data_IF_919338275404
#
_entry.id   IF_919338275404
#
_cell.length_a   1.000
_cell.length_b   1.000
_cell.length_c   1.000
_cell.angle_alpha   90.00
_cell.angle_beta   90.00
_cell.angle_gamma   90.00
#
_symmetry.space_group_name_H-M   'P 1'
#
loop_
_entity.id
_entity.type
_entity.pdbx_description
1 polymer ?
#
# COMPACT_ATOMS: atom_id res chain seq x y z
N UNK A 1 -14.68 -4.20 -4.22
CA UNK A 1 -13.68 -3.52 -3.74
C UNK A 1 -13.04 -5.04 -4.32
N UNK A 2 -11.89 -4.82 -4.32
CA UNK A 2 -11.29 -6.81 -4.56
C UNK A 2 -9.94 -7.37 -3.91
N UNK A 3 -9.52 -8.29 -3.44
CA UNK A 3 -8.31 -8.52 -2.79
C UNK A 3 -8.39 -10.08 -3.56
N UNK A 4 -7.13 -10.62 -3.47
CA UNK A 4 -6.95 -11.92 -3.80
C UNK A 4 -6.93 -12.95 -2.61
N UNK A 5 -7.11 -13.23 -1.34
CA UNK A 5 -7.58 -13.43 -0.78
C UNK A 5 -9.17 -13.31 -0.75
N UNK A 6 -10.10 -14.71 -0.39
CA UNK A 6 -11.60 -15.01 -0.32
C UNK A 6 -11.78 -14.72 0.95
N UNK A 7 -10.68 -15.48 2.02
CA UNK A 7 -11.04 -14.79 3.26
C UNK A 7 -11.18 -13.17 3.93
N UNK A 8 -9.75 -12.52 3.80
CA UNK A 8 -10.04 -10.95 3.35
C UNK A 8 -11.57 -10.41 3.17
N UNK A 9 -11.75 -10.76 1.84
CA UNK A 9 -13.14 -10.39 1.43
C UNK A 9 -14.42 -11.24 2.06
N UNK A 10 -14.33 -11.65 2.60
CA UNK A 10 -14.76 -12.82 3.57
C UNK A 10 -15.54 -11.61 5.22
N UNK A 11 -14.30 -11.46 5.23
CA UNK A 11 -14.06 -10.05 6.40
C UNK A 11 -14.73 -9.04 5.97
N UNK A 12 -14.32 -8.44 4.74
CA UNK A 12 -14.36 -7.19 4.20
C UNK A 12 -16.20 -7.45 4.42
N UNK A 13 -16.82 -8.26 3.75
CA UNK A 13 -18.03 -7.90 3.32
C UNK A 13 -19.17 -8.07 5.33
N UNK A 14 -17.97 -8.61 5.69
CA UNK A 14 -19.03 -8.73 6.79
C UNK A 14 -19.04 -7.21 7.48
N UNK A 15 -17.65 -6.95 7.59
CA UNK A 15 -17.45 -5.27 8.13
C UNK A 15 -18.04 -4.50 7.77
N UNK A 16 -18.92 -4.63 6.29
CA UNK A 16 -19.73 -3.66 5.48
C UNK A 16 -20.72 -3.62 5.99
N UNK A 17 -21.09 -4.58 6.27
CA UNK A 17 -22.65 -4.73 6.79
C UNK A 17 -22.50 -4.57 8.30
N UNK A 18 -21.51 -5.06 9.18
CA UNK A 18 -21.75 -4.76 10.81
C UNK A 18 -21.68 -2.99 10.59
N UNK A 19 -20.84 -2.14 9.72
CA UNK A 19 -20.40 -1.15 10.25
C UNK A 19 -21.54 -0.11 9.05
N UNK A 20 -22.24 -0.46 7.99
CA UNK A 20 -22.45 0.91 7.29
C UNK A 20 -23.94 -0.38 6.22
N UNK A 21 -24.29 -1.03 7.06
CA UNK A 21 -25.43 -1.85 6.58
C UNK A 21 -26.46 -1.19 5.63
N UNK A 22 -27.27 0.44 5.85
CA UNK A 22 -27.51 1.02 4.41
C UNK A 22 -26.92 1.10 3.19
N UNK A 23 -25.63 1.19 2.94
CA UNK A 23 -25.11 0.46 1.73
C UNK A 23 -24.44 -0.77 1.48
N UNK A 24 -24.18 -1.00 2.49
CA UNK A 24 -23.01 -2.24 2.26
C UNK A 24 -23.93 -3.38 0.87
N UNK A 25 -24.61 -3.34 0.57
CA UNK A 25 -25.81 -4.13 -0.20
C UNK A 25 -25.52 -3.40 -2.20
N UNK A 26 -24.61 -2.64 -1.98
CA UNK A 26 -24.15 -1.54 -3.25
C UNK A 26 -22.84 -2.35 -3.48
N UNK A 27 -21.82 -2.49 -2.33
CA UNK A 27 -20.67 -2.99 -2.50
C UNK A 27 -20.35 -4.48 -3.13
N UNK A 28 -19.95 -4.27 -4.16
CA UNK A 28 -19.44 -5.61 -4.77
C UNK A 28 -18.05 -5.81 -4.10
N UNK A 29 -18.17 -6.88 -3.71
CA UNK A 29 -16.49 -7.58 -3.59
C UNK A 29 -16.38 -9.04 -4.34
N UNK A 30 -15.18 -8.84 -4.78
CA UNK A 30 -14.48 -10.07 -5.84
C UNK A 30 -13.31 -10.66 -5.50
N UNK A 31 -12.82 -11.67 -5.51
CA UNK A 31 -11.49 -12.39 -5.73
C UNK A 31 -11.38 -11.87 -7.01
N UNK A 32 -10.00 -11.08 -6.72
CA UNK A 32 -9.33 -11.10 -8.27
C UNK A 32 -7.73 -10.57 -8.01
N UNK A 33 -6.47 -10.65 -8.99
CA UNK A 33 -5.32 -10.22 -8.35
C UNK A 33 -5.28 -8.66 -8.68
N UNK A 34 -4.33 -7.80 -8.46
CA UNK A 34 -4.66 -6.62 -8.07
C UNK A 34 -3.99 -6.11 -9.59
N UNK A 35 -2.91 -6.65 -10.01
CA UNK A 35 -2.26 -6.60 -11.14
C UNK A 35 -2.57 -7.39 -12.13
N UNK A 36 -3.55 -7.74 -12.46
CA UNK A 36 -4.08 -8.55 -13.39
C UNK A 36 -5.96 -8.03 -13.00
N UNK A 37 -6.19 -7.03 -13.63
CA UNK A 37 -7.79 -6.66 -13.48
C UNK A 37 -7.98 -7.18 -14.47
N UNK A 38 -9.88 -7.54 -14.33
CA UNK A 38 -10.66 -8.19 -15.33
C UNK A 38 -11.87 -7.17 -15.35
N UNK A 39 -11.62 -5.85 -15.78
CA UNK A 39 -12.64 -5.00 -15.84
C UNK A 39 -12.22 -4.29 -17.21
N UNK A 40 -13.25 -3.94 -17.67
CA UNK A 40 -13.19 -3.05 -19.28
C UNK A 40 -11.75 -1.70 -19.09
N UNK A 41 -11.20 -1.22 -19.84
CA UNK A 41 -10.81 0.48 -19.95
C UNK A 41 -11.34 1.71 -19.69
N UNK A 42 -11.30 1.54 -19.05
CA UNK A 42 -11.92 3.50 -18.64
C UNK A 42 -13.09 2.99 -17.75
N UNK A 43 -13.15 2.44 -16.81
CA UNK A 43 -14.49 1.64 -16.13
C UNK A 43 -14.83 2.66 -14.67
N UNK A 44 -13.49 3.04 -14.43
CA UNK A 44 -13.29 3.56 -13.11
C UNK A 44 -13.31 5.01 -12.98
N UNK A 45 -13.94 5.92 -11.80
CA UNK A 45 -13.60 7.50 -11.93
C UNK A 45 -12.35 7.51 -10.68
N UNK A 46 -12.28 6.58 -9.59
CA UNK A 46 -11.37 6.79 -8.65
C UNK A 46 -11.52 5.09 -8.47
N UNK A 47 -9.85 4.80 -7.82
CA UNK A 47 -8.98 3.93 -7.36
C UNK A 47 -8.76 3.53 -6.34
N UNK A 48 -9.21 2.96 -5.28
CA UNK A 48 -8.70 3.38 -3.74
C UNK A 48 -7.49 2.29 -3.49
N UNK A 49 -6.33 2.27 -3.26
CA UNK A 49 -5.59 1.28 -2.31
C UNK A 49 -4.78 1.30 -0.82
N UNK A 50 -4.92 0.57 -0.23
CA UNK A 50 -4.50 0.89 0.88
C UNK A 50 -3.58 -0.58 1.33
N UNK A 51 -1.77 -0.28 2.01
CA UNK A 51 -1.19 -1.28 2.16
C UNK A 51 -1.09 -2.10 0.83
N UNK A 52 -0.99 -2.34 -0.06
CA UNK A 52 -1.05 -3.35 -1.00
C UNK A 52 0.24 -3.12 -1.88
N UNK A 53 0.63 -2.05 -2.21
CA UNK A 53 1.45 -1.70 -4.00
C UNK A 53 3.26 -2.78 -3.06
N UNK A 54 3.51 -2.19 -2.25
CA UNK A 54 4.22 -2.70 -1.30
C UNK A 54 4.77 -4.09 -1.04
N UNK A 55 3.61 -5.03 -1.37
CA UNK A 55 3.52 -6.60 -1.32
C UNK A 55 3.30 -7.18 -2.40
N UNK A 56 3.38 -6.16 -3.90
CA UNK A 56 2.85 -6.81 -5.28
C UNK A 56 4.85 -7.37 -5.56
N UNK A 57 4.53 -8.31 -6.30
CA UNK A 57 5.57 -9.33 -7.03
C UNK A 57 6.02 -7.84 -8.25
N UNK A 58 4.65 -7.80 -9.44
CA UNK A 58 4.95 -7.17 -9.81
C UNK A 58 4.36 -5.29 -10.16
N UNK A 59 4.72 -4.47 -9.27
CA UNK A 59 3.96 -3.26 -9.05
C UNK A 59 3.69 -2.11 -10.00
N UNK A 60 4.16 -2.06 -10.77
CA UNK A 60 4.87 -1.68 -12.24
C UNK A 60 3.74 -2.41 -12.66
N UNK A 61 3.47 -3.55 -12.97
CA UNK A 61 1.86 -3.87 -14.16
C UNK A 61 0.88 -3.47 -13.21
N UNK A 62 0.79 -3.02 -12.07
CA UNK A 62 -0.78 -3.37 -11.14
C UNK A 62 -0.69 -1.92 -11.46
N UNK A 63 0.07 -0.56 -11.20
CA UNK A 63 -0.13 0.42 -11.94
C UNK A 63 -0.56 0.90 -13.02
N UNK A 64 -0.13 -0.11 -13.92
CA UNK A 64 -0.57 -0.22 -15.59
C UNK A 64 -2.12 -0.28 -15.94
N UNK A 65 -2.35 -1.39 -14.96
CA UNK A 65 -3.73 -2.11 -14.91
C UNK A 65 -4.54 -1.29 -13.83
N UNK A 66 -4.40 0.18 -13.03
CA UNK A 66 -5.22 0.52 -12.63
C UNK A 66 -5.12 1.91 -13.22
N UNK A 67 -4.11 2.50 -14.12
CA UNK A 67 -4.13 3.39 -15.01
C UNK A 67 -5.24 3.01 -16.40
N UNK A 68 -4.83 1.69 -16.60
CA UNK A 68 -5.55 0.87 -17.88
C UNK A 68 -7.05 1.47 -17.51
N UNK A 69 -8.17 0.60 -16.30
CA UNK A 69 -9.22 0.40 -15.84
C UNK A 69 -9.68 1.79 -15.56
N UNK A 70 -9.05 3.52 -15.45
CA UNK A 70 -9.34 4.17 -14.46
C UNK A 70 -9.81 5.14 -16.07
N UNK A 71 -10.56 5.96 -16.00
CA UNK A 71 -11.06 7.25 -17.02
C UNK A 71 -9.99 8.05 -16.94
N UNK A 72 -10.00 8.51 -18.30
CA UNK A 72 -9.10 10.00 -18.59
C UNK A 72 -9.54 10.81 -17.23
N UNK A 73 -8.50 11.65 -16.56
CA UNK A 73 -8.74 12.98 -15.27
C UNK A 73 -9.31 11.92 -13.96
N UNK A 74 -9.49 10.19 -14.28
CA UNK A 74 -9.90 10.27 -12.61
C UNK A 74 -8.39 9.69 -11.68
N UNK A 75 -8.65 9.57 -10.83
CA UNK A 75 -8.00 9.55 -9.48
C UNK A 75 -7.79 8.28 -8.65
N UNK A 76 -6.05 8.13 -8.44
CA UNK A 76 -5.92 6.88 -7.87
C UNK A 76 -5.34 6.99 -6.64
N UNK A 77 -5.94 6.79 -5.33
CA UNK A 77 -5.49 7.18 -3.44
C UNK A 77 -5.27 6.49 -3.73
N UNK A 78 -3.29 5.77 -3.14
CA UNK A 78 -2.86 4.42 -3.10
C UNK A 78 -2.05 5.63 -1.33
N UNK A 79 -2.64 4.74 -0.07
CA UNK A 79 -2.14 4.70 1.15
C UNK A 79 -0.97 3.64 1.12
N UNK A 80 0.20 3.77 1.61
CA UNK A 80 1.06 3.07 1.85
C UNK A 80 2.21 3.12 2.61
N UNK A 81 3.40 2.46 2.61
CA UNK A 81 4.37 2.82 3.60
C UNK A 81 6.28 1.70 3.06
N UNK A 82 6.78 2.51 3.85
CA UNK A 82 8.34 1.91 3.69
C UNK A 82 8.13 0.15 4.67
N UNK A 83 7.68 -0.65 4.57
CA UNK A 83 6.81 -1.76 5.79
C UNK A 83 8.57 -1.96 6.01
N UNK A 84 9.21 -2.58 5.07
CA UNK A 84 10.18 -3.45 4.90
C UNK A 84 11.84 -2.64 4.60
N UNK A 85 11.39 -1.52 4.38
CA UNK A 85 13.02 -1.07 4.33
C UNK A 85 14.26 -0.99 5.38
N UNK A 86 13.60 -1.19 6.67
CA UNK A 86 14.01 -1.35 7.82
C UNK A 86 15.42 -2.91 7.67
N UNK A 87 15.09 -3.67 6.81
CA UNK A 87 15.74 -4.81 6.86
C UNK A 87 16.94 -4.24 6.04
N UNK A 88 17.01 -3.34 5.32
CA UNK A 88 17.99 -2.46 4.13
C UNK A 88 18.76 -1.59 4.68
N UNK A 89 18.05 -0.55 5.04
CA UNK A 89 18.92 0.43 6.07
C UNK A 89 18.77 1.00 7.59
N UNK A 90 19.55 0.95 8.15
CA UNK A 90 19.62 1.57 9.73
C UNK A 90 18.58 2.95 10.00
N UNK A 91 18.65 3.99 9.18
CA UNK A 91 17.50 4.49 9.62
C UNK A 91 16.09 4.47 9.70
N UNK A 92 15.40 3.33 9.18
CA UNK A 92 14.59 2.57 9.56
C UNK A 92 14.64 1.76 10.27
N UNK A 93 15.28 1.25 10.47
CA UNK A 93 15.46 0.10 11.98
C UNK A 93 15.36 0.67 13.18
N UNK A 94 15.43 1.95 13.14
CA UNK A 94 14.87 2.41 14.79
C UNK A 94 13.63 2.96 14.99
N UNK A 95 13.17 3.17 13.54
CA UNK A 95 11.46 3.74 13.72
C UNK A 95 10.70 2.23 14.00
N UNK A 96 11.16 1.00 13.27
CA UNK A 96 10.64 -0.18 13.48
C UNK A 96 10.83 -0.41 14.83
N UNK A 97 11.60 -0.54 15.59
CA UNK A 97 12.12 -0.95 16.91
C UNK A 97 10.70 -0.20 18.06
N UNK A 98 10.94 0.71 17.85
CA UNK A 98 9.42 2.04 18.39
C UNK A 98 8.50 1.61 18.27
N UNK A 99 8.21 1.51 16.69
CA UNK A 99 6.65 1.13 16.27
C UNK A 99 6.53 0.11 17.06
N UNK A 100 7.02 -1.02 16.99
CA UNK A 100 6.71 -2.32 17.69
C UNK A 100 6.59 -2.18 18.96
N UNK A 101 7.25 -1.29 19.83
CA UNK A 101 6.83 -1.25 21.17
C UNK A 101 5.65 -0.24 21.27
N UNK A 102 5.07 0.46 20.64
CA UNK A 102 4.18 1.36 21.00
C UNK A 102 2.66 0.71 20.36
N UNK A 103 2.84 -0.14 18.97
CA UNK A 103 1.94 -0.79 18.57
C UNK A 103 1.99 -2.54 18.72
N UNK A 104 2.38 -2.72 20.59
CA UNK A 104 2.21 -4.26 20.81
C UNK A 104 0.87 -4.95 20.11
N UNK A 105 1.25 -5.14 19.00
CA UNK A 105 -0.02 -6.04 18.66
C UNK A 105 -0.61 -7.72 19.16
N UNK A 106 -1.21 -7.27 20.44
CA UNK A 106 -1.10 -8.86 20.69
C UNK A 106 -1.07 -10.34 20.16
N UNK A 107 -2.01 -9.95 18.72
CA UNK A 107 -2.10 -11.17 17.64
C UNK A 107 -0.84 -11.62 17.13
N UNK A 108 -0.11 -10.57 16.97
CA UNK A 108 1.23 -10.95 16.38
C UNK A 108 1.85 -11.66 17.41
N UNK A 109 1.49 -11.91 18.62
CA UNK A 109 2.83 -12.48 19.72
C UNK A 109 3.32 -14.13 19.59
N UNK A 110 2.65 -14.87 18.69
CA UNK A 110 2.65 -15.94 18.50
C UNK A 110 2.92 -16.09 16.48
N UNK A 111 3.13 -15.32 15.92
CA UNK A 111 3.53 -15.29 14.39
C UNK A 111 4.93 -15.32 14.29
N UNK A 112 5.82 -16.43 13.64
CA UNK A 112 6.77 -16.77 13.07
C UNK A 112 7.39 -15.11 12.06
N UNK A 113 7.20 -13.90 12.72
CA UNK A 113 7.95 -13.26 11.79
C UNK A 113 9.32 -13.24 11.12
N UNK A 114 10.20 -14.20 11.34
CA UNK A 114 11.40 -14.74 10.30
C UNK A 114 11.20 -15.00 9.40
N UNK A 115 9.67 -15.89 8.90
CA UNK A 115 9.49 -16.24 8.11
C UNK A 115 8.79 -15.66 6.87
N UNK A 116 7.85 -14.35 7.30
CA UNK A 116 7.64 -13.08 7.14
C UNK A 116 8.88 -12.13 6.50
N UNK A 117 9.56 -12.17 6.86
CA UNK A 117 10.39 -11.23 6.99
C UNK A 117 11.44 -11.30 6.02
N UNK A 118 11.73 -12.50 5.68
CA UNK A 118 12.60 -13.85 4.73
C UNK A 118 11.57 -13.33 3.14
N UNK A 119 10.24 -13.69 3.01
CA UNK A 119 9.37 -13.24 1.71
C UNK A 119 9.19 -12.24 1.16
N UNK A 120 9.34 -10.96 2.40
CA UNK A 120 9.09 -9.43 2.11
C UNK A 120 10.84 -9.21 1.54
N UNK A 121 11.68 -9.67 1.91
CA UNK A 121 12.90 -9.21 1.34
C UNK A 121 13.06 -9.79 -0.03
N UNK A 122 12.41 -10.59 -0.56
CA UNK A 122 12.27 -10.82 -2.01
C UNK A 122 11.73 -9.94 -2.61
N UNK A 123 10.76 -9.23 -2.57
CA UNK A 123 10.00 -8.41 -2.85
C UNK A 123 10.59 -7.01 -3.37
N UNK A 124 10.15 -7.02 -4.70
CA UNK A 124 10.74 -5.60 -5.45
C UNK A 124 10.72 -4.33 -4.94
N UNK A 125 9.91 -3.97 -3.66
CA UNK A 125 9.80 -2.83 -3.35
C UNK A 125 10.21 -2.58 -2.28
N UNK A 126 10.74 -3.66 -1.29
CA UNK A 126 11.36 -4.14 -0.10
C UNK A 126 12.40 -3.29 0.28
N UNK A 127 13.48 -3.10 -0.93
CA UNK A 127 14.69 -2.27 -0.88
C UNK A 127 14.67 -1.16 -1.65
N UNK A 128 13.63 -0.52 -2.22
CA UNK A 128 13.32 0.46 -2.78
C UNK A 128 12.83 2.33 -1.88
N UNK A 129 13.38 3.24 -1.87
CA UNK A 129 12.39 3.81 -1.13
C UNK A 129 11.42 4.98 -1.26
N UNK A 130 10.46 4.54 -0.94
CA UNK A 130 9.13 5.11 -1.31
C UNK A 130 8.73 6.34 -0.38
N UNK A 131 8.11 7.18 -1.00
CA UNK A 131 7.58 7.39 -2.43
C UNK A 131 7.82 7.49 -3.61
N UNK A 132 9.42 7.81 -3.46
CA UNK A 132 10.38 8.49 -4.53
C UNK A 132 10.24 7.54 -5.53
N UNK A 133 10.27 6.21 -5.50
CA UNK A 133 10.27 5.00 -6.72
C UNK A 133 9.14 5.36 -7.69
N UNK A 134 8.14 5.44 -6.51
CA UNK A 134 6.61 5.45 -7.23
C UNK A 134 6.29 6.81 -7.99
N UNK A 135 6.55 7.57 -7.53
CA UNK A 135 6.54 8.85 -8.26
C UNK A 135 7.44 9.29 -9.65
N UNK A 136 8.88 8.74 -9.77
CA UNK A 136 9.61 8.41 -11.06
C UNK A 136 8.63 7.41 -12.34
N UNK A 137 8.26 6.22 -11.42
CA UNK A 137 7.67 5.07 -12.35
C UNK A 137 6.31 5.73 -12.32
N UNK A 138 5.20 6.33 -12.03
CA UNK A 138 4.09 6.92 -12.62
C UNK A 138 4.31 7.78 -13.51
N UNK A 139 5.14 8.89 -13.81
CA UNK A 139 5.80 9.89 -14.53
C UNK A 139 6.04 9.11 -15.65
N UNK A 140 7.00 8.35 -15.63
CA UNK A 140 7.05 7.29 -16.88
C UNK A 140 5.84 6.59 -17.66
N UNK A 141 4.90 6.25 -16.81
CA UNK A 141 3.45 6.04 -17.04
C UNK A 141 2.88 6.76 -17.53
N UNK A 142 2.90 7.60 -17.59
CA UNK A 142 2.69 9.35 -18.80
C UNK A 142 1.45 9.82 -17.79
N UNK A 143 1.41 9.55 -16.54
CA UNK A 143 0.71 10.64 -15.65
C UNK A 143 0.23 11.70 -15.27
N UNK A 144 -0.35 12.65 -15.55
CA UNK A 144 -0.71 14.03 -15.46
C UNK A 144 -0.22 14.77 -14.29
N UNK A 145 -0.08 14.09 -13.21
CA UNK A 145 0.27 14.50 -12.05
C UNK A 145 0.29 13.52 -10.85
N UNK A 146 1.51 13.13 -9.85
CA UNK A 146 1.36 12.85 -8.58
C UNK A 146 1.22 14.38 -7.61
N UNK A 147 0.46 13.98 -6.55
CA UNK A 147 0.67 14.60 -5.07
C UNK A 147 0.76 13.64 -4.18
N UNK A 148 2.14 14.53 -3.51
CA UNK A 148 2.42 13.15 -2.24
C UNK A 148 2.02 14.01 -0.93
N UNK A 149 1.47 13.06 0.04
CA UNK A 149 1.64 13.35 1.68
C UNK A 149 1.99 12.63 2.28
N UNK A 150 3.33 12.66 2.84
CA UNK A 150 4.08 11.96 3.37
C UNK A 150 4.36 11.77 5.06
N UNK A 151 4.07 11.18 5.83
CA UNK A 151 4.08 10.99 6.93
C UNK A 151 5.40 10.83 7.24
N UNK A 152 6.81 12.03 8.02
CA UNK A 152 7.65 11.54 8.67
C UNK A 152 7.33 11.05 9.82
N UNK A 153 8.32 10.45 9.89
CA UNK A 153 8.93 9.88 11.76
C UNK A 153 10.08 10.56 12.31
N UNK A 154 10.39 11.54 13.09
CA UNK A 154 11.64 11.83 13.62
C UNK A 154 11.94 10.87 14.59
N UNK A 155 13.10 10.03 14.77
CA UNK A 155 13.71 8.95 15.32
C UNK A 155 14.67 9.96 16.56
N UNK A 156 14.34 10.49 17.56
CA UNK A 156 15.41 11.27 18.63
C UNK A 156 16.32 10.14 19.24
N UNK A 157 17.40 9.95 18.31
CA UNK A 157 18.70 9.42 19.15
C UNK A 157 19.60 10.13 19.39
N UNK A 158 19.99 10.47 20.29
CA UNK A 158 21.35 10.94 20.68
C UNK A 158 21.85 12.34 19.65
N UNK A 159 21.28 13.31 19.47
CA UNK A 159 21.59 14.48 19.20
C UNK A 159 21.81 14.64 17.29
N UNK A 160 21.07 13.56 16.66
CA UNK A 160 20.86 13.78 15.54
C UNK A 160 19.29 13.26 15.44
N UNK A 161 18.91 13.90 14.70
CA UNK A 161 17.21 13.86 14.19
C UNK A 161 17.34 13.11 12.83
N UNK A 162 17.02 12.31 12.57
CA UNK A 162 16.92 11.15 11.79
C UNK A 162 15.37 11.07 11.22
N UNK A 163 15.38 11.47 10.17
CA UNK A 163 14.24 11.43 9.40
C UNK A 163 13.93 10.20 8.56
N UNK A 164 12.43 9.68 8.55
CA UNK A 164 11.83 9.09 7.68
C UNK A 164 10.79 8.89 7.47
N UNK A 165 10.27 8.36 6.08
CA UNK A 165 9.00 8.49 5.58
C UNK A 165 8.67 7.07 5.89
N UNK A 166 7.80 7.12 6.67
CA UNK A 166 6.81 5.57 7.34
C UNK A 166 6.21 5.16 6.22
N UNK A 167 4.91 6.46 6.46
CA UNK A 167 3.50 6.16 5.46
C UNK A 167 3.64 7.05 4.42
N UNK A 168 2.98 7.33 3.41
CA UNK A 168 2.24 8.18 2.29
C UNK A 168 1.19 8.00 2.10
N UNK A 169 0.79 9.21 1.39
CA UNK A 169 -0.59 9.08 0.66
C UNK A 169 -0.42 9.13 -0.74
N UNK A 170 -0.58 8.78 -1.77
CA UNK A 170 -0.26 9.31 -3.23
C UNK A 170 -1.68 9.68 -3.58
N UNK A 171 -1.90 10.78 -4.37
CA UNK A 171 -3.12 10.94 -5.41
C UNK A 171 -2.68 11.38 -6.56
N UNK A 172 -3.06 10.32 -7.44
CA UNK A 172 -2.40 10.63 -9.20
C UNK A 172 -3.26 10.77 -9.96
N UNK A 173 -3.67 11.40 -10.34
CA UNK A 173 -4.36 11.82 -11.75
C UNK A 173 -3.83 11.65 -13.52
N UNK A 174 -4.73 10.68 -13.77
CA UNK A 174 -4.25 10.07 -15.20
C UNK A 174 -4.84 10.86 -16.23
#
# INVERSE_FOLDING_TARGET
>A
GIDYSDQMLMHARKNAQDTIPEIANNIIFRQMDAQNLEFEDNSFDVILSRNLTWDLEHPVKAYQEWLRVLRPGGKILNFDGNHYLHCFREDYSDYQKINRQLHQQEYLKNVDMSAINRLAMELPLSRLQRPQWDVVTLLELGVRGVEVEAQEWIASAQEKEKKCIASFLLCITK
#
